data_IF_549569169453
#
_entry.id   IF_549569169453
#
_cell.length_a   1.000
_cell.length_b   1.000
_cell.length_c   1.000
_cell.angle_alpha   90.00
_cell.angle_beta   90.00
_cell.angle_gamma   90.00
#
_symmetry.space_group_name_H-M   'P 1'
#
loop_
_entity.id
_entity.type
_entity.pdbx_description
1 polymer ?
#
# COMPACT_ATOMS: atom_id res chain seq x y z
N UNK A 1 -0.95 11.21 9.81
CA UNK A 1 -0.69 12.64 9.81
C UNK A 1 0.91 13.29 9.53
N UNK A 2 1.02 14.42 8.91
CA UNK A 2 2.38 15.25 8.56
C UNK A 2 2.78 15.01 10.46
N UNK A 3 3.88 14.53 10.04
CA UNK A 3 5.21 13.83 9.54
C UNK A 3 4.89 12.28 9.24
N UNK A 4 3.80 11.64 9.82
CA UNK A 4 4.09 10.36 10.26
C UNK A 4 3.51 9.66 8.92
N UNK A 5 4.46 9.56 7.97
CA UNK A 5 4.06 8.88 6.52
C UNK A 5 4.87 7.18 6.98
N UNK A 6 4.07 6.63 5.89
CA UNK A 6 4.79 5.24 6.17
C UNK A 6 6.74 5.17 5.93
N UNK A 7 6.92 4.48 6.69
CA UNK A 7 8.41 4.62 6.33
C UNK A 7 9.53 6.15 6.93
N UNK A 8 8.70 6.84 7.30
CA UNK A 8 9.72 8.20 7.88
C UNK A 8 9.98 8.10 9.42
N UNK A 9 8.63 8.06 10.24
CA UNK A 9 8.93 8.57 11.42
C UNK A 9 8.15 6.83 11.81
N UNK A 10 8.93 5.62 12.27
CA UNK A 10 7.78 4.75 12.91
C UNK A 10 7.61 4.31 14.22
N UNK A 11 8.32 5.01 15.31
CA UNK A 11 7.95 5.18 16.81
C UNK A 11 6.87 6.16 16.37
N UNK A 12 7.23 7.40 16.15
CA UNK A 12 5.90 8.60 15.69
C UNK A 12 4.81 7.95 15.76
N UNK A 13 4.89 7.26 14.71
CA UNK A 13 3.68 7.00 13.86
C UNK A 13 2.86 5.42 14.96
N UNK A 14 4.00 4.38 15.54
CA UNK A 14 3.57 4.04 16.39
C UNK A 14 2.61 4.32 17.52
N UNK A 15 3.27 5.64 18.18
CA UNK A 15 2.68 6.58 19.12
C UNK A 15 1.42 7.34 19.17
N UNK A 16 1.66 7.79 17.93
CA UNK A 16 0.46 8.12 16.96
C UNK A 16 -0.77 7.49 17.15
N UNK A 17 -0.71 6.26 16.75
CA UNK A 17 -1.85 5.08 16.63
C UNK A 17 -1.88 4.76 18.01
N UNK A 18 -1.46 4.38 18.91
CA UNK A 18 -1.76 4.13 19.78
C UNK A 18 -2.74 5.11 20.73
N UNK A 19 -2.37 6.58 20.76
CA UNK A 19 -3.24 7.59 21.22
C UNK A 19 -4.47 7.54 20.48
N UNK A 20 -4.77 7.01 19.61
CA UNK A 20 -6.13 7.70 18.84
C UNK A 20 -7.48 6.61 19.49
N UNK A 21 -6.95 5.55 20.42
CA UNK A 21 -7.57 4.56 20.74
C UNK A 21 -8.33 3.43 19.89
N UNK A 22 -7.42 3.50 18.93
CA UNK A 22 -7.48 1.96 17.47
C UNK A 22 -6.04 1.74 17.63
N UNK A 23 -6.11 0.13 17.95
CA UNK A 23 -4.96 -0.46 17.24
C UNK A 23 -4.58 -0.91 15.87
N UNK A 24 -5.14 -0.35 14.90
CA UNK A 24 -5.27 -0.55 13.80
C UNK A 24 -5.02 0.86 12.86
N UNK A 25 -4.17 0.52 11.67
CA UNK A 25 -4.76 1.81 10.37
C UNK A 25 -4.97 1.32 9.24
N UNK A 26 -5.88 1.75 8.20
CA UNK A 26 -6.21 1.16 6.96
C UNK A 26 -4.99 1.20 5.82
N UNK A 27 -4.50 0.78 5.06
CA UNK A 27 -3.57 1.02 4.26
C UNK A 27 -4.12 0.91 2.61
N UNK A 28 -5.31 2.08 2.36
CA UNK A 28 -5.28 1.86 0.51
C UNK A 28 -4.74 2.12 -0.29
N UNK A 29 -5.13 1.19 -1.52
CA UNK A 29 -3.88 1.06 -2.48
C UNK A 29 -5.02 0.35 -3.27
N UNK A 30 -4.50 0.65 -5.06
CA UNK A 30 -4.65 1.00 -6.26
C UNK A 30 -3.99 -1.00 -6.47
N UNK A 31 -4.49 -1.37 -7.54
CA UNK A 31 -4.02 -2.14 -8.30
C UNK A 31 -2.40 -2.36 -8.60
N UNK A 32 -2.17 -0.93 -9.55
CA UNK A 32 -0.93 -0.97 -10.35
C UNK A 32 0.01 -0.19 -8.73
N UNK A 33 0.02 0.00 -7.69
CA UNK A 33 0.72 0.02 -6.29
C UNK A 33 0.93 -1.25 -6.27
N UNK A 34 -0.22 -2.02 -5.70
CA UNK A 34 -0.31 -3.38 -5.19
C UNK A 34 0.86 -4.51 -6.00
N UNK A 35 0.70 -4.06 -7.85
CA UNK A 35 1.42 -5.11 -8.20
C UNK A 35 2.89 -4.55 -8.34
N UNK A 36 3.67 -3.45 -7.85
CA UNK A 36 4.85 -3.10 -7.99
C UNK A 36 5.36 -3.34 -6.38
N UNK A 37 5.25 -3.33 -5.35
CA UNK A 37 5.22 -3.53 -3.78
C UNK A 37 5.47 -4.88 -3.51
N UNK A 38 5.02 -5.23 -4.32
CA UNK A 38 4.69 -6.41 -4.07
C UNK A 38 5.88 -7.71 -5.06
N UNK A 39 6.18 -7.64 -6.34
CA UNK A 39 7.63 -7.91 -6.84
C UNK A 39 8.35 -7.70 -6.28
N UNK A 40 8.73 -6.36 -5.50
CA UNK A 40 10.09 -5.83 -4.94
C UNK A 40 10.22 -6.46 -3.54
N UNK A 41 8.92 -6.67 -2.59
CA UNK A 41 8.90 -7.43 -1.35
C UNK A 41 8.92 -9.07 -1.70
N UNK A 42 8.22 -9.60 -2.27
CA UNK A 42 8.48 -10.88 -2.60
C UNK A 42 9.85 -11.41 -2.49
N UNK A 43 11.10 -10.44 -2.52
CA UNK A 43 12.47 -11.21 -2.81
C UNK A 43 12.79 -11.64 -1.49
N UNK A 44 12.38 -10.81 -0.51
CA UNK A 44 12.88 -11.29 0.65
C UNK A 44 12.24 -12.81 1.51
N UNK A 45 11.15 -13.10 0.87
CA UNK A 45 10.83 -14.87 1.05
C UNK A 45 11.16 -15.16 0.07
N UNK A 46 12.46 -15.84 -1.04
CA UNK A 46 12.76 -16.38 -1.70
C UNK A 46 13.40 -16.99 -1.01
N UNK A 47 13.09 -18.43 -0.54
CA UNK A 47 13.74 -19.67 -0.37
C UNK A 47 15.09 -20.50 -1.77
N UNK A 48 14.67 -19.64 -2.58
CA UNK A 48 14.84 -19.72 -4.41
C UNK A 48 16.98 -19.10 -3.91
N UNK A 49 16.84 -17.83 -3.13
CA UNK A 49 18.49 -18.09 -3.44
C UNK A 49 19.24 -19.20 -2.76
N UNK A 50 18.79 -20.04 -2.48
CA UNK A 50 19.66 -21.28 -2.58
C UNK A 50 20.21 -22.60 -3.77
N UNK A 51 19.15 -22.02 -5.06
CA UNK A 51 19.35 -22.76 -6.06
C UNK A 51 18.92 -21.79 -7.40
N UNK A 52 20.20 -22.02 -7.95
CA UNK A 52 19.95 -21.03 -9.57
C UNK A 52 19.57 -21.59 -10.36
N UNK A 53 18.52 -20.90 -11.16
CA UNK A 53 17.34 -21.04 -12.18
C UNK A 53 17.10 -19.52 -12.93
N UNK A 54 17.77 -19.47 -14.29
CA UNK A 54 17.40 -18.17 -14.76
C UNK A 54 15.99 -17.80 -15.11
N UNK A 55 15.62 -19.68 -15.69
CA UNK A 55 14.24 -19.79 -16.46
C UNK A 55 12.75 -19.47 -15.47
N UNK A 56 13.27 -19.53 -13.89
CA UNK A 56 12.07 -19.31 -13.26
C UNK A 56 11.77 -17.73 -13.23
N UNK A 57 12.93 -17.00 -13.55
CA UNK A 57 12.67 -15.37 -13.57
C UNK A 57 11.60 -14.91 -14.85
N UNK A 58 11.58 -15.60 -15.91
CA UNK A 58 11.23 -15.17 -17.21
C UNK A 58 9.69 -15.23 -17.00
N UNK A 59 9.24 -16.85 -16.31
CA UNK A 59 8.23 -17.23 -16.65
C UNK A 59 7.20 -16.15 -15.77
N UNK A 60 7.83 -15.24 -14.66
CA UNK A 60 7.39 -14.61 -13.80
C UNK A 60 7.19 -13.32 -13.94
N UNK A 61 7.62 -12.66 -15.42
CA UNK A 61 7.61 -11.65 -15.75
C UNK A 61 6.24 -11.20 -16.84
N UNK A 62 5.82 -12.63 -16.84
CA UNK A 62 3.88 -12.83 -17.42
C UNK A 62 3.12 -13.04 -16.43
N UNK A 63 3.38 -12.90 -15.13
CA UNK A 63 2.19 -13.43 -14.07
C UNK A 63 2.09 -11.88 -13.45
N UNK A 64 1.17 -10.78 -13.50
CA UNK A 64 0.64 -9.48 -12.70
C UNK A 64 0.76 -9.78 -11.70
N UNK A 65 0.92 -10.48 -10.55
CA UNK A 65 1.44 -11.08 -9.43
C UNK A 65 1.74 -12.36 -9.06
N UNK A 66 2.90 -12.60 -8.30
CA UNK A 66 3.52 -13.95 -7.64
C UNK A 66 2.65 -14.43 -6.76
N UNK A 67 2.60 -15.83 -6.42
CA UNK A 67 2.15 -16.84 -6.62
C UNK A 67 1.53 -16.39 -4.70
N UNK A 68 2.81 -16.47 -4.12
CA UNK A 68 2.75 -16.00 -2.28
C UNK A 68 1.83 -14.17 -1.98
N UNK A 69 2.05 -14.00 -2.71
CA UNK A 69 1.43 -12.28 -2.80
C UNK A 69 -0.06 -12.64 -3.15
N UNK A 70 -0.26 -12.95 -4.19
CA UNK A 70 -2.16 -13.81 -4.45
C UNK A 70 -2.48 -14.47 -3.40
N UNK A 71 -2.26 -15.41 -2.50
CA UNK A 71 -2.31 -16.05 -1.38
C UNK A 71 -2.67 -15.25 -0.51
N UNK A 72 -1.67 -14.12 -0.30
CA UNK A 72 -2.02 -13.31 1.20
C UNK A 72 -3.36 -12.41 0.79
N UNK A 73 -3.18 -11.51 -0.83
CA UNK A 73 -4.32 -11.18 -1.31
C UNK A 73 -5.50 -11.98 -0.89
N UNK A 74 -5.62 -13.17 -1.35
CA UNK A 74 -6.93 -13.88 -1.55
C UNK A 74 -7.14 -14.41 -0.08
N UNK A 75 -6.38 -14.71 0.79
CA UNK A 75 -6.61 -14.99 1.53
C UNK A 75 -5.86 -14.65 3.38
N UNK A 76 -5.89 -13.87 3.63
CA UNK A 76 -5.33 -13.00 4.62
C UNK A 76 -5.89 -11.92 5.08
N UNK A 77 -6.29 -12.75 6.51
CA UNK A 77 -7.25 -11.90 7.18
C UNK A 77 -7.74 -11.00 7.52
N UNK A 78 -6.55 -9.95 7.56
CA UNK A 78 -6.60 -8.46 7.54
C UNK A 78 -6.75 -7.64 5.86
N UNK A 79 -7.25 -8.59 4.48
CA UNK A 79 -6.89 -8.07 3.53
C UNK A 79 -8.52 -7.68 2.70
N UNK A 80 -8.45 -6.69 2.26
CA UNK A 80 -10.31 -6.82 1.32
C UNK A 80 -9.44 -5.93 0.41
N UNK A 81 -10.70 -6.79 -0.83
CA UNK A 81 -10.24 -6.69 -2.27
C UNK A 81 -11.39 -6.05 -2.79
N UNK A 82 -11.69 -5.01 -3.23
CA UNK A 82 -13.17 -4.80 -4.15
C UNK A 82 -13.19 -4.03 -4.77
N UNK A 83 -14.13 -3.88 -6.05
CA UNK A 83 -13.91 -3.54 -7.02
C UNK A 83 -14.53 -1.86 -7.00
N UNK A 84 -15.27 -1.46 -6.36
CA UNK A 84 -15.57 -0.16 -5.83
C UNK A 84 -15.59 0.17 -4.12
N UNK A 85 -15.05 1.54 -4.56
CA UNK A 85 -15.09 2.24 -2.97
C UNK A 85 -16.21 1.74 -1.99
N UNK A 86 -17.37 1.81 -2.53
CA UNK A 86 -18.45 1.52 -1.20
C UNK A 86 -18.21 0.23 -1.01
N UNK A 87 -18.09 -1.02 -1.66
CA UNK A 87 -17.40 -2.45 -1.88
C UNK A 87 -16.32 -2.46 -0.53
N UNK A 88 -15.49 -1.74 -1.17
CA UNK A 88 -14.44 -1.68 -0.40
C UNK A 88 -14.79 -0.75 1.36
N UNK A 89 -15.30 -0.05 1.72
CA UNK A 89 -15.93 0.48 2.92
C UNK A 89 -16.49 -0.73 3.62
N UNK A 90 -17.33 -1.29 3.12
CA UNK A 90 -17.88 -2.41 3.69
C UNK A 90 -17.47 -3.53 3.99
N UNK A 91 -16.24 -4.06 3.72
CA UNK A 91 -15.50 -4.95 3.23
C UNK A 91 -14.57 -4.45 4.74
N UNK A 92 -13.83 -3.54 4.78
CA UNK A 92 -12.90 -2.67 5.89
C UNK A 92 -13.64 -2.84 7.28
N UNK A 93 -14.80 -2.22 7.27
CA UNK A 93 -15.87 -1.83 8.26
C UNK A 93 -16.48 -3.37 8.72
N UNK A 94 -16.33 -4.16 8.12
CA UNK A 94 -16.77 -6.14 8.41
C UNK A 94 -15.14 -6.58 9.30
N UNK A 95 -13.96 -5.86 9.04
CA UNK A 95 -13.17 -6.62 9.94
C UNK A 95 -12.70 -5.22 11.34
N UNK A 96 -13.69 -5.13 11.34
CA UNK A 96 -13.63 -4.24 12.72
C UNK A 96 -14.97 -4.59 13.98
N UNK A 97 -14.97 -3.91 14.60
CA UNK A 97 -15.42 -4.17 15.98
C UNK A 97 -16.43 -3.12 15.77
N UNK A 98 -16.42 -2.22 14.91
CA UNK A 98 -17.67 -0.86 14.52
C UNK A 98 -17.23 -0.52 13.54
N UNK A 99 -18.58 0.02 12.78
CA UNK A 99 -18.16 0.62 11.74
C UNK A 99 -17.61 1.63 11.69
N UNK A 100 -16.31 2.50 11.43
CA UNK A 100 -15.94 3.50 11.54
C UNK A 100 -15.36 4.58 10.36
N UNK A 101 -15.68 3.56 9.44
CA UNK A 101 -15.38 4.15 7.84
C UNK A 101 -16.48 4.42 7.01
N UNK A 102 -16.75 5.92 6.71
CA UNK A 102 -17.68 7.11 6.28
C UNK A 102 -17.14 6.69 4.76
N UNK A 103 -17.85 6.31 3.44
CA UNK A 103 -17.81 6.18 2.28
C UNK A 103 -17.62 7.82 1.70
N UNK A 104 -18.23 8.60 1.83
CA UNK A 104 -17.64 9.92 1.28
C UNK A 104 -16.49 10.60 1.76
N UNK A 105 -16.45 9.94 3.17
CA UNK A 105 -15.01 10.88 3.76
C UNK A 105 -13.73 10.22 2.99
N UNK A 106 -13.66 8.72 2.81
CA UNK A 106 -12.59 8.12 1.99
C UNK A 106 -12.47 8.45 0.73
N UNK A 107 -13.80 8.83 -0.04
CA UNK A 107 -13.95 9.46 -1.22
C UNK A 107 -13.56 10.81 -1.20
N UNK A 108 -13.55 11.53 -0.48
CA UNK A 108 -12.89 13.05 -0.58
C UNK A 108 -11.22 12.90 0.15
N UNK A 109 -10.59 12.18 1.10
CA UNK A 109 -9.58 12.08 0.88
C UNK A 109 -8.83 11.28 -0.35
N UNK A 110 -8.92 10.26 -0.98
CA UNK A 110 -8.71 9.89 -2.45
C UNK A 110 -8.68 10.77 -3.43
N UNK A 111 -9.68 11.59 -3.84
CA UNK A 111 -10.08 12.42 -4.41
C UNK A 111 -9.17 13.75 -4.67
N UNK A 112 -8.78 14.25 -2.94
CA UNK A 112 -7.66 14.82 -2.59
C UNK A 112 -6.28 14.56 -3.21
N UNK A 113 -6.04 13.39 -2.68
CA UNK A 113 -4.89 12.36 -2.79
C UNK A 113 -4.54 12.21 -4.32
N UNK A 114 -5.30 12.39 -5.34
CA UNK A 114 -5.07 12.16 -6.87
C UNK A 114 -4.95 13.88 -7.26
N UNK A 115 -5.41 14.63 -6.80
CA UNK A 115 -5.01 15.98 -7.13
C UNK A 115 -4.08 16.40 -7.03
N UNK A 116 -3.52 16.46 -5.61
CA UNK A 116 -2.32 16.33 -5.12
C UNK A 116 -1.30 15.53 -6.25
N UNK A 117 -1.24 14.12 -6.68
CA UNK A 117 -0.67 13.28 -7.52
C UNK A 117 -0.47 14.31 -8.85
N UNK A 118 -1.52 14.82 -9.30
CA UNK A 118 -1.62 15.63 -10.88
C UNK A 118 -1.17 16.90 -10.73
N UNK A 119 -1.00 17.49 -9.53
CA UNK A 119 -0.54 18.88 -9.60
C UNK A 119 0.56 18.74 -9.18
N UNK A 120 1.41 19.44 -10.72
CA UNK A 120 2.63 19.71 -10.67
C UNK A 120 3.73 20.38 -9.77
N UNK A 121 3.42 21.50 -8.88
CA UNK A 121 3.31 22.64 -7.82
C UNK A 121 2.49 21.86 -6.43
N UNK A 122 2.76 20.68 -6.81
CA UNK A 122 2.18 20.35 -5.18
C UNK A 122 2.62 20.65 -3.83
N UNK A 123 2.15 20.99 -2.81
CA UNK A 123 2.77 21.49 -1.53
C UNK A 123 3.06 19.78 -0.28
N UNK A 124 1.89 19.07 -1.16
CA UNK A 124 1.65 17.26 -0.21
C UNK A 124 3.50 17.46 -0.19
N UNK A 125 3.65 17.26 1.37
CA UNK A 125 4.82 16.39 1.70
C UNK A 125 5.19 14.54 1.21
N UNK A 126 3.64 14.06 1.26
CA UNK A 126 4.16 12.64 0.99
C UNK A 126 4.42 13.00 -0.81
N UNK A 127 3.82 13.62 -1.63
CA UNK A 127 3.88 13.39 -2.75
C UNK A 127 5.11 14.26 -3.06
N UNK A 128 5.60 15.52 -2.52
CA UNK A 128 6.84 16.11 -2.87
C UNK A 128 8.36 14.89 -2.83
N UNK A 129 7.56 14.16 -0.94
CA UNK A 129 9.18 13.32 -1.41
C UNK A 129 9.17 11.67 -2.10
N UNK A 130 7.96 11.64 -3.03
CA UNK A 130 7.53 10.49 -3.75
C UNK A 130 8.72 10.70 -4.72
N UNK A 131 8.16 12.46 -5.57
CA UNK A 131 8.90 12.84 -6.29
C UNK A 131 10.66 13.17 -6.39
N UNK A 132 10.68 13.40 -5.44
CA UNK A 132 12.12 13.62 -5.04
C UNK A 132 13.07 12.03 -4.83
N UNK A 133 12.38 11.55 -4.54
CA UNK A 133 12.78 9.84 -4.94
C UNK A 133 13.21 9.16 -6.08
N UNK A 134 12.08 9.53 -6.81
CA UNK A 134 12.04 8.96 -8.19
C UNK A 134 13.19 10.00 -9.02
N UNK A 135 13.13 11.45 -8.69
CA UNK A 135 14.16 11.91 -9.42
C UNK A 135 15.86 11.70 -8.97
N UNK A 136 16.04 10.99 -7.72
CA UNK A 136 17.14 10.97 -7.56
C UNK A 136 18.11 9.93 -8.21
N UNK A 137 19.50 10.05 -8.94
CA UNK A 137 20.04 9.96 -10.10
C UNK A 137 20.45 8.43 -9.65
N UNK A 138 21.01 8.33 -8.22
CA UNK A 138 22.02 7.23 -7.67
C UNK A 138 20.71 6.02 -7.66
N UNK A 139 19.83 6.29 -7.52
CA UNK A 139 19.15 5.16 -7.50
C UNK A 139 18.04 4.52 -9.43
N UNK A 140 18.63 5.33 -9.91
CA UNK A 140 18.05 5.25 -11.26
C UNK A 140 19.39 4.41 -12.25
#
# INVERSE_FOLDING_TARGET
PVPLFPGFDTLGTLDHIMSTGHGYTWFVLNRRVIGKEFTLSGSEQNPDLTGKSVRGVIDRARADVPGPVKAFMDHGADFVVEKDLGALVRGMNALTDEPLIEEEALRRVLVERDREIANPFTKDLQVTAIRGARKFLGDR
#
